data_IF_912456695906
#
_entry.id   IF_912456695906
#
_cell.length_a   1.000
_cell.length_b   1.000
_cell.length_c   1.000
_cell.angle_alpha   90.00
_cell.angle_beta   90.00
_cell.angle_gamma   90.00
#
_symmetry.space_group_name_H-M   'P 1'
#
loop_
_entity.id
_entity.type
_entity.pdbx_description
1 polymer ?
#
# COMPACT_ATOMS: atom_id res chain seq x y z
N UNK A 1 -9.66 12.37 6.41
CA UNK A 1 -9.21 11.41 7.05
C UNK A 1 -8.32 11.01 6.85
N UNK A 2 -7.48 10.79 5.86
CA UNK A 2 -6.12 10.67 5.79
C UNK A 2 -4.84 10.99 6.69
N UNK A 3 -4.44 10.29 7.29
CA UNK A 3 -3.44 11.06 7.83
C UNK A 3 -1.77 10.88 7.06
N UNK A 4 -0.37 11.38 7.86
CA UNK A 4 0.59 11.50 6.73
C UNK A 4 1.23 10.15 6.85
N UNK A 5 1.09 9.64 8.19
CA UNK A 5 1.87 7.76 7.30
C UNK A 5 1.33 7.08 7.01
N UNK A 6 2.21 6.05 6.43
CA UNK A 6 1.63 4.93 5.47
C UNK A 6 2.68 4.25 5.16
N UNK A 7 2.44 2.77 4.16
CA UNK A 7 3.32 2.18 3.76
C UNK A 7 2.79 1.40 2.94
N UNK A 8 3.34 1.30 1.35
CA UNK A 8 2.73 0.21 0.32
C UNK A 8 3.93 -0.69 -0.10
N UNK A 9 3.08 -1.58 -0.36
CA UNK A 9 3.81 -3.04 -0.89
C UNK A 9 3.26 -3.49 -2.26
N UNK A 10 3.68 -4.25 -3.62
CA UNK A 10 3.43 -4.50 -4.61
C UNK A 10 3.87 -5.75 -4.55
N UNK A 11 3.48 -7.15 -5.38
CA UNK A 11 4.11 -8.24 -5.21
C UNK A 11 3.64 -8.37 -7.14
N UNK A 12 4.71 -8.28 -8.19
CA UNK A 12 4.57 -8.41 -9.17
C UNK A 12 4.78 -9.90 -10.28
N UNK A 13 4.14 -10.49 -10.56
CA UNK A 13 4.29 -11.77 -11.36
C UNK A 13 4.94 -11.48 -12.76
N UNK A 14 6.12 -11.92 -12.93
CA UNK A 14 6.83 -12.10 -14.21
C UNK A 14 7.38 -13.26 -15.20
N UNK A 15 7.03 -13.12 -16.08
CA UNK A 15 7.21 -13.76 -17.26
C UNK A 15 8.76 -13.54 -18.01
N UNK A 16 9.74 -14.31 -17.15
CA UNK A 16 11.02 -13.77 -17.74
C UNK A 16 11.52 -12.31 -17.32
N UNK A 17 11.78 -11.42 -17.77
CA UNK A 17 12.12 -9.97 -17.83
C UNK A 17 10.69 -9.17 -17.79
N UNK A 18 9.57 -9.61 -18.19
CA UNK A 18 8.22 -9.59 -18.57
C UNK A 18 7.29 -8.99 -17.52
N UNK A 19 7.12 -8.15 -17.08
CA UNK A 19 5.67 -8.28 -16.08
C UNK A 19 4.22 -8.53 -16.59
N UNK A 20 3.49 -8.95 -16.17
CA UNK A 20 2.73 -10.33 -16.86
C UNK A 20 1.36 -9.47 -15.73
N UNK A 21 1.28 -9.71 -14.64
CA UNK A 21 0.40 -9.54 -13.64
C UNK A 21 0.99 -8.82 -12.34
N UNK A 22 -0.29 -7.85 -11.34
CA UNK A 22 -0.10 -7.87 -10.29
C UNK A 22 -0.63 -9.25 -9.13
N UNK A 23 0.37 -9.66 -8.28
CA UNK A 23 -0.22 -10.84 -7.72
C UNK A 23 -1.12 -10.20 -6.27
N UNK A 24 -0.24 -9.55 -5.74
CA UNK A 24 -1.04 -8.67 -4.38
C UNK A 24 -0.20 -7.49 -4.14
N UNK A 25 -1.24 -6.63 -4.11
CA UNK A 25 -1.17 -5.18 -3.44
C UNK A 25 -1.81 -5.25 -1.41
N UNK A 26 -0.56 -4.55 -1.04
CA UNK A 26 -1.24 -4.46 0.26
C UNK A 26 -0.78 -2.86 0.53
N UNK A 27 -1.75 -2.20 1.27
CA UNK A 27 -1.88 -0.64 1.75
C UNK A 27 -2.32 -0.90 3.26
N UNK A 28 -1.04 0.20 4.02
CA UNK A 28 -1.47 0.60 5.19
C UNK A 28 -1.29 2.02 5.03
N UNK A 29 -2.62 2.64 5.35
CA UNK A 29 -2.65 4.08 5.78
C UNK A 29 -2.72 4.29 7.07
N UNK A 30 -2.71 5.44 7.48
CA UNK A 30 -2.79 5.90 9.10
C UNK A 30 -4.18 7.04 8.69
N UNK A 31 -4.85 6.98 9.64
CA UNK A 31 -6.56 7.50 9.42
C UNK A 31 -6.93 8.06 10.61
N UNK A 32 -7.83 8.94 10.47
CA UNK A 32 -8.93 9.55 11.70
C UNK A 32 -9.25 8.68 12.88
N UNK A 33 -9.49 8.56 13.63
CA UNK A 33 -10.23 7.70 14.36
C UNK A 33 -11.73 7.71 14.35
N UNK A 34 -12.64 8.73 13.52
CA UNK A 34 -13.69 8.78 13.27
C UNK A 34 -14.37 8.25 11.62
N UNK A 35 -13.18 7.51 10.94
CA UNK A 35 -13.73 7.02 9.47
C UNK A 35 -13.62 5.44 9.69
N UNK A 36 -14.85 5.09 9.09
CA UNK A 36 -15.13 3.33 9.07
C UNK A 36 -13.77 2.64 8.47
N UNK A 37 -13.15 1.90 8.84
CA UNK A 37 -12.30 0.71 8.04
C UNK A 37 -13.18 0.50 6.37
N UNK A 38 -14.75 0.18 6.32
CA UNK A 38 -15.15 -0.39 5.40
C UNK A 38 -15.07 1.02 4.49
N UNK A 39 -15.08 2.52 4.87
CA UNK A 39 -15.51 3.52 3.80
C UNK A 39 -13.68 3.77 3.60
N UNK A 40 -12.36 3.64 4.52
CA UNK A 40 -11.26 3.41 4.22
C UNK A 40 -11.06 2.83 3.02
N UNK A 41 -11.27 1.70 3.10
CA UNK A 41 -10.68 0.11 2.43
C UNK A 41 -11.57 0.58 1.34
N UNK A 42 -12.78 1.49 0.94
CA UNK A 42 -13.23 1.58 -0.67
C UNK A 42 -12.82 2.14 -1.26
N UNK A 43 -12.21 3.20 -0.57
CA UNK A 43 -11.76 4.83 -1.10
C UNK A 43 -10.21 4.60 -1.33
N UNK A 44 -9.63 3.81 -0.48
CA UNK A 44 -8.24 3.29 -0.92
C UNK A 44 -7.94 2.29 -2.45
N UNK A 45 -9.26 1.27 -2.68
CA UNK A 45 -9.31 0.64 -3.49
C UNK A 45 -9.67 1.40 -4.86
N UNK A 46 -10.95 2.01 -4.77
CA UNK A 46 -11.10 3.24 -5.85
C UNK A 46 -10.33 4.28 -5.43
N UNK A 47 -9.64 4.82 -5.25
CA UNK A 47 -9.13 6.07 -5.64
C UNK A 47 -7.80 5.97 -5.41
N UNK A 48 -6.62 4.95 -4.97
CA UNK A 48 -5.71 5.10 -4.68
C UNK A 48 -4.99 3.57 -5.60
N UNK A 49 -5.21 2.88 -5.37
CA UNK A 49 -5.12 1.19 -6.21
C UNK A 49 -5.37 1.00 -7.66
N UNK A 50 -6.86 1.50 -7.93
CA UNK A 50 -7.44 1.29 -8.93
C UNK A 50 -6.70 2.71 -10.45
N UNK A 51 -6.43 4.04 -9.09
CA UNK A 51 -6.01 4.94 -9.82
C UNK A 51 -4.96 4.80 -10.32
N UNK A 52 -3.97 4.20 -10.04
CA UNK A 52 -2.48 4.02 -9.83
C UNK A 52 -2.07 2.55 -10.59
N UNK A 53 -2.47 1.58 -10.12
CA UNK A 53 -2.40 0.19 -10.96
C UNK A 53 -3.08 0.31 -12.32
N UNK A 54 -2.23 0.12 -13.39
CA UNK A 54 -2.67 -0.21 -15.09
C UNK A 54 -3.33 -1.78 -14.76
N UNK A 55 -4.78 -0.98 -15.04
CA UNK A 55 -6.02 -1.68 -15.25
C UNK A 55 -5.63 -3.51 -15.94
N UNK A 56 -4.82 -3.32 -17.08
CA UNK A 56 -4.00 -4.80 -17.36
C UNK A 56 -3.26 -5.52 -16.80
N UNK A 57 -3.01 -5.26 -15.45
CA UNK A 57 -2.17 -5.82 -14.36
C UNK A 57 -3.11 -6.16 -13.78
N UNK A 58 -4.41 -5.95 -13.48
CA UNK A 58 -5.17 -6.19 -12.42
C UNK A 58 -6.37 -7.04 -12.51
N UNK A 59 -6.37 -8.56 -11.76
CA UNK A 59 -7.30 -9.78 -12.49
C UNK A 59 -8.31 -9.59 -11.18
N UNK A 60 -8.94 -10.95 -11.32
CA UNK A 60 -9.84 -11.08 -10.31
C UNK A 60 -9.08 -11.84 -8.77
N UNK A 61 -8.06 -12.24 -9.54
CA UNK A 61 -7.30 -13.36 -8.37
C UNK A 61 -6.44 -12.44 -8.06
N UNK A 62 -6.40 -10.91 -8.02
CA UNK A 62 -5.31 -10.06 -7.27
C UNK A 62 -5.70 -10.10 -5.71
N UNK A 63 -4.25 -10.31 -5.29
CA UNK A 63 -5.01 -10.13 -3.33
C UNK A 63 -4.57 -8.43 -3.37
N UNK A 64 -5.81 -8.39 -2.68
CA UNK A 64 -5.94 -6.71 -1.94
C UNK A 64 -6.11 -6.68 -0.54
N UNK A 65 -5.06 -6.42 -0.08
CA UNK A 65 -4.61 -6.15 1.98
C UNK A 65 -4.54 -4.97 2.09
N UNK A 66 -6.25 -4.40 2.12
CA UNK A 66 -6.18 -2.59 2.81
C UNK A 66 -5.93 -2.75 4.39
N UNK A 67 -5.19 -2.16 5.13
CA UNK A 67 -5.13 -1.85 6.54
C UNK A 67 -5.67 -3.44 7.08
N UNK A 68 -4.41 -4.06 6.82
CA UNK A 68 -4.79 -5.75 7.03
C UNK A 68 -5.12 -5.94 8.92
N UNK A 69 -4.24 -5.31 9.53
CA UNK A 69 -4.14 -4.96 11.01
C UNK A 69 -5.27 -4.88 11.64
N UNK A 70 -6.16 -3.56 10.81
CA UNK A 70 -6.89 -3.17 10.97
C UNK A 70 -6.70 -1.72 11.14
N UNK A 71 -7.34 -0.98 12.59
CA UNK A 71 -6.94 0.41 12.91
C UNK A 71 -5.74 0.59 12.86
N UNK A 72 -5.26 2.09 12.50
CA UNK A 72 -4.01 2.30 12.22
C UNK A 72 -3.97 4.62 12.51
N UNK A 73 -4.36 4.31 13.62
CA UNK A 73 -4.73 5.81 14.09
C UNK A 73 -3.36 6.65 14.80
N UNK A 74 -2.26 5.93 15.72
CA UNK A 74 -1.18 6.61 15.87
C UNK A 74 -0.40 6.11 14.76
N UNK A 75 0.32 6.95 14.45
CA UNK A 75 1.44 6.68 13.13
C UNK A 75 2.68 7.88 13.56
N UNK A 76 3.49 8.01 12.49
CA UNK A 76 4.50 8.69 12.75
C UNK A 76 5.81 8.98 13.56
N UNK A 77 6.39 9.71 14.37
CA UNK A 77 7.81 9.54 15.39
C UNK A 77 6.89 9.06 16.58
N UNK A 78 5.34 9.24 16.76
CA UNK A 78 4.99 8.64 18.18
C UNK A 78 4.83 7.11 17.99
N UNK A 79 4.22 6.70 17.10
CA UNK A 79 4.36 5.27 16.26
C UNK A 79 6.01 4.14 16.10
N UNK A 80 7.04 4.93 15.78
CA UNK A 80 8.17 4.36 15.64
C UNK A 80 8.82 5.01 14.92
N UNK A 81 9.86 5.46 15.80
CA UNK A 81 11.27 6.07 15.39
C UNK A 81 12.21 6.48 14.06
N UNK A 82 12.08 7.34 13.83
CA UNK A 82 13.04 7.61 12.24
C UNK A 82 14.43 7.96 12.46
N UNK A 83 15.04 7.61 11.37
CA UNK A 83 16.03 7.45 11.43
C UNK A 83 16.77 8.17 9.97
N UNK A 84 17.53 8.95 10.06
CA UNK A 84 18.12 9.49 8.44
C UNK A 84 18.99 7.91 7.94
N UNK A 85 18.74 7.73 6.49
CA UNK A 85 19.05 6.49 5.86
C UNK A 85 18.90 5.53 6.33
N UNK A 86 17.34 5.27 6.30
CA UNK A 86 16.55 3.90 6.84
C UNK A 86 15.92 2.97 6.14
N UNK A 87 16.23 4.10 4.67
CA UNK A 87 14.63 3.40 3.41
C UNK A 87 15.91 3.18 2.09
N UNK A 88 16.78 3.16 2.29
CA UNK A 88 17.89 3.03 1.13
C UNK A 88 17.27 2.32 0.19
N UNK A 89 16.60 0.89 0.24
CA UNK A 89 15.99 0.29 -1.24
C UNK A 89 14.88 1.00 -1.56
N UNK A 90 14.18 1.47 -0.46
CA UNK A 90 12.84 2.16 -1.14
C UNK A 90 13.67 3.48 -1.97
N UNK A 91 14.60 4.01 -1.31
CA UNK A 91 15.17 5.47 -2.54
C UNK A 91 15.88 5.30 -3.68
N UNK A 92 16.16 3.58 -3.84
CA UNK A 92 16.79 3.31 -5.11
C UNK A 92 15.53 2.39 -5.78
N UNK A 93 16.26 1.18 -6.18
CA UNK A 93 15.38 0.11 -7.09
C UNK A 93 14.43 -0.71 -6.44
N UNK A 94 14.28 -0.68 -5.70
CA UNK A 94 12.88 -1.40 -4.53
C UNK A 94 14.04 -2.91 -4.72
N UNK A 95 15.75 -3.08 -4.63
CA UNK A 95 15.21 -4.54 -4.38
C UNK A 95 15.78 -5.05 -5.69
N UNK A 96 15.49 -4.87 -6.97
CA UNK A 96 16.25 -5.51 -8.21
C UNK A 96 17.27 -5.70 -8.52
#
# INVERSE_FOLDING_TARGET
>A
YLRPDGKTQVTVEYDGGKPVRVDAVVVSSQHSADISLDTLRADILERVIKATVPAELLDGDTKIYINPTGRFVVGGPQGDTGLTGRKIIVDTYGGY
#
